data_IF_655656027633
#
_entry.id   IF_655656027633
#
_cell.length_a   1.000
_cell.length_b   1.000
_cell.length_c   1.000
_cell.angle_alpha   90.00
_cell.angle_beta   90.00
_cell.angle_gamma   90.00
#
_symmetry.space_group_name_H-M   'P 1'
#
loop_
_entity.id
_entity.type
_entity.pdbx_description
1 polymer ?
#
# COMPACT_ATOMS: atom_id res chain seq x y z
N UNK A 1 -1.84 -4.49 -23.05
CA UNK A 1 -0.93 -4.23 -22.39
C UNK A 1 0.68 -4.44 -23.03
N UNK A 2 1.12 -5.24 -22.37
CA UNK A 2 2.68 -5.47 -22.53
C UNK A 2 2.81 -5.63 -24.04
N UNK A 3 2.11 -6.17 -25.16
CA UNK A 3 2.50 -5.85 -26.12
C UNK A 3 2.40 -4.61 -27.04
N UNK A 4 1.55 -3.44 -26.38
CA UNK A 4 1.70 -2.39 -26.96
C UNK A 4 2.93 -1.51 -26.42
N UNK A 5 3.52 -2.25 -25.17
CA UNK A 5 4.71 -1.86 -24.84
C UNK A 5 6.15 -2.64 -25.55
N UNK A 6 5.69 -3.36 -26.18
CA UNK A 6 7.25 -4.30 -27.13
C UNK A 6 7.70 -5.20 -26.47
N UNK A 7 6.85 -5.73 -25.08
CA UNK A 7 6.77 -6.79 -23.79
C UNK A 7 6.34 -8.15 -24.35
N UNK A 8 6.40 -9.25 -23.71
CA UNK A 8 6.23 -10.36 -23.44
C UNK A 8 6.42 -10.40 -21.80
N UNK A 9 5.55 -11.97 -21.51
CA UNK A 9 5.56 -12.64 -20.32
C UNK A 9 6.37 -12.72 -20.06
N UNK A 10 7.81 -13.38 -20.42
CA UNK A 10 8.99 -13.44 -20.26
C UNK A 10 9.79 -12.56 -19.73
N UNK A 11 9.11 -11.54 -20.07
CA UNK A 11 9.80 -9.85 -19.60
C UNK A 11 9.57 -9.83 -17.99
N UNK A 12 8.67 -10.57 -17.25
CA UNK A 12 7.75 -10.09 -16.20
C UNK A 12 7.98 -10.98 -15.23
N UNK A 13 8.09 -10.84 -13.72
CA UNK A 13 8.08 -11.67 -12.69
C UNK A 13 6.42 -12.80 -12.68
N UNK A 14 6.98 -13.57 -12.23
CA UNK A 14 5.52 -14.62 -11.68
C UNK A 14 4.89 -14.39 -10.74
N UNK A 15 3.75 -13.96 -10.60
CA UNK A 15 2.55 -13.42 -9.84
C UNK A 15 2.04 -14.37 -8.84
N UNK A 16 1.97 -13.88 -7.52
CA UNK A 16 1.76 -14.50 -6.62
C UNK A 16 0.63 -13.58 -5.53
N UNK A 17 -0.20 -14.57 -4.45
CA UNK A 17 -0.94 -13.60 -3.78
C UNK A 17 -0.04 -13.28 -2.82
N UNK A 18 -0.64 -12.14 -2.10
CA UNK A 18 0.49 -11.62 -1.00
C UNK A 18 0.94 -12.36 0.18
N UNK A 19 0.44 -13.31 0.23
CA UNK A 19 0.60 -14.29 1.81
C UNK A 19 1.28 -15.67 1.17
N UNK A 20 1.43 -15.93 -0.10
CA UNK A 20 1.97 -16.91 -0.76
C UNK A 20 3.88 -16.98 -0.77
N UNK A 21 4.55 -17.77 -0.30
CA UNK A 21 5.86 -18.27 -0.44
C UNK A 21 6.10 -18.03 -1.65
N UNK A 22 7.25 -17.36 -2.06
CA UNK A 22 7.52 -17.12 -3.11
C UNK A 22 9.14 -17.76 -2.94
N UNK A 23 9.73 -18.05 -2.38
CA UNK A 23 11.24 -18.42 -1.83
C UNK A 23 11.70 -18.53 -0.72
N UNK A 24 13.05 -18.82 -0.68
CA UNK A 24 13.70 -18.46 1.36
C UNK A 24 15.25 -17.44 0.75
N UNK A 25 15.20 -17.11 1.76
CA UNK A 25 16.56 -16.25 1.81
C UNK A 25 17.72 -17.23 1.52
N UNK A 26 18.33 -16.28 0.47
CA UNK A 26 19.48 -17.07 0.06
C UNK A 26 20.43 -17.55 1.33
N UNK A 27 21.58 -18.89 1.43
CA UNK A 27 22.50 -18.86 2.42
C UNK A 27 23.05 -17.86 2.82
N UNK A 28 23.47 -17.01 1.84
CA UNK A 28 24.53 -15.68 1.87
C UNK A 28 23.85 -14.28 2.83
N UNK A 29 22.85 -14.64 2.41
CA UNK A 29 21.90 -13.50 3.31
C UNK A 29 21.30 -13.86 4.72
N UNK A 30 21.07 -15.58 4.95
CA UNK A 30 20.73 -15.77 5.75
C UNK A 30 21.76 -15.74 6.88
N UNK A 31 23.14 -15.77 6.55
CA UNK A 31 24.09 -16.11 7.71
C UNK A 31 24.56 -14.64 7.82
N UNK A 32 24.68 -13.43 6.84
CA UNK A 32 24.39 -12.15 7.05
C UNK A 32 23.95 -11.83 8.31
N UNK A 33 22.66 -12.07 8.12
CA UNK A 33 21.51 -11.68 8.62
C UNK A 33 21.67 -12.14 10.53
N UNK A 34 22.10 -12.98 10.74
CA UNK A 34 22.01 -14.18 11.34
C UNK A 34 20.50 -15.13 11.23
N UNK A 35 20.21 -14.94 10.58
CA UNK A 35 18.48 -15.73 10.63
C UNK A 35 18.89 -17.51 9.61
N UNK A 36 17.88 -18.25 10.53
CA UNK A 36 18.13 -19.78 9.38
C UNK A 36 17.47 -18.75 7.95
N UNK A 37 17.30 -20.25 6.92
CA UNK A 37 17.05 -19.80 5.36
C UNK A 37 15.11 -19.47 5.26
N UNK A 38 14.39 -18.53 6.26
CA UNK A 38 13.29 -18.37 6.11
C UNK A 38 12.34 -18.07 5.17
N UNK A 39 11.40 -18.77 4.86
CA UNK A 39 10.44 -17.92 3.43
C UNK A 39 10.10 -16.97 3.62
N UNK A 40 10.37 -16.10 2.57
CA UNK A 40 9.84 -15.52 1.90
C UNK A 40 8.19 -14.80 1.12
N UNK A 41 7.18 -14.07 1.59
CA UNK A 41 6.20 -13.90 1.24
C UNK A 41 6.42 -13.16 -0.06
N UNK A 42 5.49 -13.29 -0.65
CA UNK A 42 4.78 -12.33 -2.07
C UNK A 42 5.10 -10.74 -1.66
N UNK A 43 4.44 -10.60 -0.38
CA UNK A 43 3.88 -9.56 0.32
C UNK A 43 2.92 -8.49 -0.44
N UNK A 44 3.06 -7.31 -0.80
CA UNK A 44 2.49 -6.03 -1.25
C UNK A 44 3.06 -4.58 -1.37
N UNK A 45 2.10 -4.10 -2.06
CA UNK A 45 2.45 -2.44 -2.30
C UNK A 45 1.93 -1.80 -0.79
N UNK A 46 2.62 -0.72 -0.59
CA UNK A 46 2.58 -0.18 0.83
C UNK A 46 1.44 0.04 1.03
N UNK A 47 -0.06 0.55 0.35
CA UNK A 47 -1.50 1.22 0.89
C UNK A 47 -1.81 -0.21 0.88
N UNK A 48 -1.81 -1.67 -0.03
CA UNK A 48 -2.11 -2.96 0.76
C UNK A 48 -1.73 -3.94 1.42
N UNK A 49 -0.40 -3.61 1.93
CA UNK A 49 0.78 -4.13 3.16
C UNK A 49 -0.09 -3.41 4.10
N UNK A 50 -0.15 -2.26 4.20
CA UNK A 50 -0.76 -1.08 5.33
C UNK A 50 -2.27 -1.50 6.11
N UNK A 51 -3.20 -1.82 4.81
CA UNK A 51 -4.17 -2.18 5.03
C UNK A 51 -4.47 -3.38 5.70
N UNK A 52 -3.42 -4.13 5.36
CA UNK A 52 -3.85 -5.82 5.99
C UNK A 52 -3.21 -5.50 7.14
N UNK A 53 -2.10 -4.65 7.82
CA UNK A 53 -1.85 -4.49 9.10
C UNK A 53 -2.46 -3.96 9.59
N UNK A 54 -3.36 -3.25 9.29
CA UNK A 54 -4.54 -2.53 10.07
C UNK A 54 -5.63 -3.10 10.50
N UNK A 55 -6.04 -4.58 9.89
CA UNK A 55 -7.15 -5.69 9.95
C UNK A 55 -7.97 -5.41 8.76
N UNK A 56 -7.92 -4.54 7.62
CA UNK A 56 -8.57 -4.29 6.38
C UNK A 56 -8.28 -5.20 5.27
N UNK A 57 -9.33 -6.35 5.75
CA UNK A 57 -9.52 -7.91 4.78
C UNK A 57 -10.63 -7.71 4.08
N UNK A 58 -11.44 -7.57 4.85
CA UNK A 58 -13.05 -7.38 4.19
C UNK A 58 -14.17 -6.56 3.27
N UNK A 59 -14.82 -6.69 2.34
CA UNK A 59 -15.41 -5.66 2.01
C UNK A 59 -16.04 -5.03 2.73
N UNK A 60 -16.22 -3.66 2.23
CA UNK A 60 -16.86 -2.30 3.11
C UNK A 60 -15.94 -1.98 4.25
N UNK A 61 -15.04 -2.58 4.85
CA UNK A 61 -14.04 -1.75 5.64
C UNK A 61 -13.04 -0.48 4.46
N UNK A 62 -12.94 0.46 5.42
CA UNK A 62 -12.21 1.42 4.96
C UNK A 62 -11.06 2.54 5.92
N UNK A 63 -10.41 2.96 5.63
CA UNK A 63 -9.57 3.70 6.34
C UNK A 63 -9.23 4.75 5.27
N UNK A 64 -9.18 5.95 6.50
CA UNK A 64 -8.42 6.96 6.00
C UNK A 64 -7.54 7.75 6.33
N UNK A 65 -6.22 7.54 5.97
CA UNK A 65 -4.93 7.77 6.92
C UNK A 65 -4.37 9.62 6.20
N UNK A 66 -4.31 10.34 7.37
CA UNK A 66 -4.13 11.49 7.54
C UNK A 66 -2.86 11.78 8.24
N UNK A 67 -2.42 11.38 6.90
CA UNK A 67 -0.58 11.76 7.02
C UNK A 67 -0.24 12.95 6.18
N UNK A 68 0.73 13.41 5.96
CA UNK A 68 1.38 14.79 4.64
C UNK A 68 0.80 14.65 3.71
N UNK A 69 0.54 13.67 3.15
CA UNK A 69 -0.12 13.04 1.84
C UNK A 69 -1.05 11.98 2.37
N UNK A 70 -2.80 12.42 2.02
CA UNK A 70 -3.53 11.36 2.55
C UNK A 70 -3.95 10.41 1.97
N UNK A 71 -4.33 9.38 2.58
CA UNK A 71 -4.85 8.45 1.52
C UNK A 71 -6.45 7.47 1.79
N UNK A 72 -7.13 7.42 0.92
CA UNK A 72 -8.45 6.87 1.47
C UNK A 72 -8.57 5.47 0.79
N UNK A 73 -8.29 4.55 1.70
CA UNK A 73 -8.36 2.83 0.74
C UNK A 73 -9.77 2.27 1.42
N UNK A 74 -10.43 1.78 0.63
CA UNK A 74 -11.60 0.79 0.77
C UNK A 74 -11.47 -0.81 -0.23
N UNK A 75 -11.74 -2.01 0.77
CA UNK A 75 -11.77 -2.97 0.13
C UNK A 75 -13.34 -2.96 -0.09
N UNK A 76 -13.11 -3.61 -1.83
CA UNK A 76 -14.53 -3.54 -2.30
C UNK A 76 -14.82 -5.22 -2.60
N UNK A 77 -15.87 -5.42 -2.66
CA UNK A 77 -16.90 -6.39 -3.53
C UNK A 77 -16.51 -6.38 -4.45
N UNK A 78 -15.22 -6.99 -5.17
CA UNK A 78 -14.97 -7.71 -6.12
C UNK A 78 -14.31 -6.26 -6.64
N UNK A 79 -13.69 -6.45 -7.71
CA UNK A 79 -13.18 -5.21 -9.04
C UNK A 79 -14.21 -4.48 -9.56
N UNK A 80 -14.19 -2.75 -8.90
CA UNK A 80 -14.87 -2.11 -8.81
C UNK A 80 -13.72 -1.28 -10.07
N UNK A 81 -14.55 -0.86 -11.03
CA UNK A 81 -13.58 0.20 -12.60
C UNK A 81 -14.19 1.10 -12.33
N UNK A 82 -13.98 2.54 -12.21
CA UNK A 82 -14.12 3.82 -12.37
C UNK A 82 -13.03 4.92 -12.97
N UNK A 83 -12.81 4.39 -14.58
CA UNK A 83 -11.42 4.95 -14.77
C UNK A 83 -11.54 6.07 -15.19
N UNK A 84 -13.18 6.66 -15.25
CA UNK A 84 -13.02 8.21 -15.51
C UNK A 84 -12.98 9.17 -14.13
N UNK A 85 -12.96 8.30 -12.94
CA UNK A 85 -13.16 9.07 -11.89
C UNK A 85 -11.42 8.98 -11.60
N UNK A 86 -11.20 9.72 -10.38
CA UNK A 86 -9.64 9.99 -9.55
C UNK A 86 -9.53 8.92 -8.33
N UNK A 87 -10.83 7.77 -8.51
CA UNK A 87 -10.46 6.66 -7.66
C UNK A 87 -9.55 5.27 -8.61
N UNK A 88 -8.11 5.17 -7.67
CA UNK A 88 -7.73 3.67 -8.45
C UNK A 88 -8.44 2.40 -7.54
N UNK A 89 -8.48 1.25 -8.99
CA UNK A 89 -8.32 0.21 -8.77
C UNK A 89 -7.22 -0.83 -8.93
N UNK A 90 -7.24 -1.69 -7.90
CA UNK A 90 -6.26 -2.54 -7.63
C UNK A 90 -6.22 -3.81 -6.90
N UNK A 91 -5.69 -4.99 -7.21
CA UNK A 91 -5.80 -5.92 -6.73
C UNK A 91 -5.36 -5.59 -5.07
N UNK A 92 -5.92 -6.45 -4.03
CA UNK A 92 -5.75 -6.61 -2.88
C UNK A 92 -3.99 -6.98 -2.52
N UNK A 93 -3.60 -7.20 -1.48
CA UNK A 93 -2.64 -8.35 -1.07
C UNK A 93 -3.11 -9.63 -0.52
N UNK A 94 -4.50 -9.98 -0.37
CA UNK A 94 -4.57 -11.09 -0.48
C UNK A 94 -5.81 -11.41 -1.31
N UNK A 95 -5.89 -12.90 -0.94
CA UNK A 95 -6.35 -13.96 -1.99
C UNK A 95 -8.08 -14.06 -2.50
N UNK A 96 -8.23 -13.07 -3.96
CA UNK A 96 -9.10 -12.72 -4.10
C UNK A 96 -10.45 -11.73 -3.64
N UNK A 97 -8.95 -10.68 -3.24
CA UNK A 97 -9.77 -9.68 -2.92
C UNK A 97 -9.29 -8.14 -3.71
N UNK A 98 -9.62 -7.02 -3.74
CA UNK A 98 -9.65 -5.92 -4.37
C UNK A 98 -9.83 -4.32 -3.01
N UNK A 99 -9.11 -3.53 -3.74
CA UNK A 99 -9.29 -2.08 -2.94
C UNK A 99 -9.46 -1.15 -4.14
N UNK A 100 -10.16 -0.12 -3.39
CA UNK A 100 -10.12 1.65 -4.42
C UNK A 100 -8.82 2.20 -3.40
N UNK A 101 -8.43 3.11 -4.20
CA UNK A 101 -7.82 4.38 -3.43
C UNK A 101 -7.60 5.12 -4.35
N UNK A 102 -7.90 6.33 -3.07
CA UNK A 102 -8.11 7.83 -3.84
C UNK A 102 -7.20 8.77 -2.50
N UNK A 103 -5.75 9.44 -3.67
CA UNK A 103 -4.93 10.24 -2.97
C UNK A 103 -5.63 11.71 -2.83
N UNK A 104 -5.17 12.19 -1.60
CA UNK A 104 -5.78 13.41 -0.72
C UNK A 104 -4.90 14.21 -0.21
N UNK A 105 -4.34 15.08 -1.15
CA UNK A 105 -2.90 15.90 -1.46
C UNK A 105 -2.93 16.91 0.13
N UNK A 106 -4.01 17.01 0.66
CA UNK A 106 -3.87 17.74 1.76
C UNK A 106 -5.13 17.47 3.03
N UNK A 107 -4.89 15.94 3.95
CA UNK A 107 -5.43 15.70 4.86
C UNK A 107 -4.69 16.13 5.79
N UNK A 108 -3.55 15.70 6.45
CA UNK A 108 -3.20 17.01 7.63
C UNK A 108 -2.08 18.00 8.14
N UNK A 109 -1.47 17.75 6.40
CA UNK A 109 -0.89 19.21 6.46
C UNK A 109 -1.16 20.35 6.71
N UNK A 110 -2.89 20.56 6.18
CA UNK A 110 -3.69 21.51 5.97
C UNK A 110 -3.90 22.40 7.40
N UNK A 111 -4.16 21.54 9.17
CA UNK A 111 -4.16 21.28 9.93
C UNK A 111 -3.07 22.42 10.62
N UNK A 112 -1.98 21.59 10.09
CA UNK A 112 -0.48 22.20 10.47
C UNK A 112 -0.52 23.76 9.75
N UNK A 113 -0.54 24.05 8.53
CA UNK A 113 -0.65 25.42 8.27
C UNK A 113 -1.60 25.85 8.90
N UNK A 114 -2.95 25.72 8.77
CA UNK A 114 -3.69 26.84 9.48
C UNK A 114 -3.69 26.84 11.21
N UNK A 115 -3.04 25.89 11.83
CA UNK A 115 -2.03 26.61 13.30
C UNK A 115 -0.67 27.37 13.40
N UNK A 116 -0.04 27.29 12.25
CA UNK A 116 0.86 28.30 11.85
C UNK A 116 -0.08 29.46 11.42
N UNK A 117 -0.48 29.75 10.16
CA UNK A 117 -1.38 30.54 9.58
C UNK A 117 -1.84 31.92 11.28
N UNK A 118 -2.51 30.87 12.27
CA UNK A 118 -3.23 31.36 13.22
C UNK A 118 -2.80 31.96 14.47
N UNK A 119 -1.45 31.59 14.30
CA UNK A 119 -0.36 31.49 15.89
C UNK A 119 -0.64 30.67 16.75
N UNK A 120 -1.79 29.39 16.28
CA UNK A 120 -1.44 28.21 17.16
C UNK A 120 -0.33 27.04 17.14
N UNK A 121 0.22 27.16 15.85
CA UNK A 121 1.49 26.09 15.57
C UNK A 121 2.63 25.66 17.11
N UNK A 122 2.32 24.96 16.65
CA UNK A 122 2.99 24.28 18.41
C UNK A 122 4.65 25.14 18.67
N UNK A 123 4.39 25.92 20.29
CA UNK A 123 5.97 26.39 20.25
C UNK A 123 6.60 25.26 21.51
N UNK A 124 6.47 24.02 20.81
CA UNK A 124 7.75 23.42 21.64
C UNK A 124 8.84 22.86 20.90
N UNK A 125 9.84 24.56 21.17
CA UNK A 125 11.08 24.06 21.07
C UNK A 125 11.63 24.29 22.01
N UNK A 126 12.67 23.64 22.85
CA UNK A 126 13.22 23.57 23.79
C UNK A 126 13.70 25.20 24.36
N UNK A 127 13.86 25.62 25.08
CA UNK A 127 14.89 26.38 25.94
C UNK A 127 15.78 25.17 26.68
#
# INVERSE_FOLDING_TARGET
>A
MLSACGLTRDHMPALFEGCDITGHLLPSVASAWNLPAVPVVAGGGDNAAGAVGVGMADAGQAMLSLGTSGVYFAVSEGFLSKPDSAVHSFCHALPGRWHLMSVMLSAASCLDWAARLTGLGDRSGTD
#
